data_IF_447943539874
#
_entry.id   IF_447943539874
#
_cell.length_a   1.000
_cell.length_b   1.000
_cell.length_c   1.000
_cell.angle_alpha   90.00
_cell.angle_beta   90.00
_cell.angle_gamma   90.00
#
_symmetry.space_group_name_H-M   'P 1'
#
loop_
_entity.id
_entity.type
_entity.pdbx_description
1 polymer ?
#
# COMPACT_ATOMS: atom_id res chain seq x y z
N UNK A 1 -27.48 18.27 0.68
CA UNK A 1 -25.78 17.63 1.06
C UNK A 1 -26.33 15.95 0.88
N UNK A 2 -26.85 15.44 1.34
CA UNK A 2 -26.97 13.84 0.89
C UNK A 2 -26.66 13.19 -0.82
N UNK A 3 -26.80 14.17 -1.80
CA UNK A 3 -27.22 14.16 -2.75
C UNK A 3 -25.75 13.61 -3.37
N UNK A 4 -24.66 14.69 -3.19
CA UNK A 4 -23.30 14.50 -3.69
C UNK A 4 -22.32 13.37 -3.09
N UNK A 5 -22.80 13.00 -2.08
CA UNK A 5 -22.50 11.56 -1.49
C UNK A 5 -22.78 9.83 -2.01
N UNK A 6 -23.90 10.47 -2.52
CA UNK A 6 -24.78 8.95 -3.49
C UNK A 6 -23.80 8.82 -4.68
N UNK A 7 -23.65 10.10 -6.10
CA UNK A 7 -22.68 9.60 -6.24
C UNK A 7 -21.09 10.15 -6.54
N UNK A 8 -20.78 10.19 -5.56
CA UNK A 8 -19.06 9.44 -4.97
C UNK A 8 -19.51 7.84 -5.10
N UNK A 9 -20.34 7.49 -4.52
CA UNK A 9 -20.03 6.07 -3.99
C UNK A 9 -20.91 5.56 -5.21
N UNK A 10 -21.45 5.70 -5.85
CA UNK A 10 -21.71 5.31 -7.32
C UNK A 10 -20.52 4.66 -8.26
N UNK A 11 -19.45 6.05 -8.36
CA UNK A 11 -18.60 5.92 -9.15
C UNK A 11 -17.65 4.87 -8.62
N UNK A 12 -17.43 4.75 -7.46
CA UNK A 12 -16.63 3.58 -6.32
C UNK A 12 -16.60 2.36 -7.19
N UNK A 13 -18.28 2.17 -7.16
CA UNK A 13 -18.75 0.69 -7.02
C UNK A 13 -18.85 0.97 -8.15
N UNK A 14 -19.04 1.36 -9.51
CA UNK A 14 -18.54 1.03 -10.83
C UNK A 14 -17.03 0.50 -11.08
N UNK A 15 -16.12 1.45 -10.64
CA UNK A 15 -14.99 0.98 -11.00
C UNK A 15 -14.04 -0.27 -9.82
N UNK A 16 -14.83 -0.83 -8.70
CA UNK A 16 -14.61 -1.62 -8.01
C UNK A 16 -15.19 -2.83 -9.03
N UNK A 17 -16.44 -2.66 -9.77
CA UNK A 17 -16.73 -3.89 -10.13
C UNK A 17 -16.28 -4.33 -11.97
N UNK A 18 -15.69 -3.10 -12.71
CA UNK A 18 -14.94 -3.51 -13.57
C UNK A 18 -13.73 -4.00 -13.29
N UNK A 19 -12.90 -3.29 -11.89
CA UNK A 19 -11.36 -3.62 -11.54
C UNK A 19 -11.83 -5.51 -11.12
N UNK A 20 -12.99 -5.95 -10.64
CA UNK A 20 -13.28 -7.41 -10.49
C UNK A 20 -13.56 -8.19 -11.94
N UNK A 21 -13.74 -7.49 -12.62
CA UNK A 21 -14.00 -8.29 -13.70
C UNK A 21 -12.54 -8.07 -14.34
N UNK A 22 -11.93 -7.25 -14.63
CA UNK A 22 -10.38 -7.18 -14.87
C UNK A 22 -9.76 -8.37 -14.40
N UNK A 23 -9.77 -8.38 -12.71
CA UNK A 23 -9.26 -9.50 -11.72
C UNK A 23 -9.65 -10.99 -12.64
N UNK A 24 -10.98 -11.43 -12.46
CA UNK A 24 -11.72 -12.38 -13.08
C UNK A 24 -10.98 -13.31 -14.87
N UNK A 25 -10.68 -12.03 -15.45
CA UNK A 25 -9.91 -12.11 -16.60
C UNK A 25 -9.12 -12.98 -16.70
N UNK A 26 -7.62 -12.21 -15.83
CA UNK A 26 -6.72 -12.28 -15.85
C UNK A 26 -6.49 -13.68 -14.52
N UNK A 27 -6.83 -13.86 -13.67
CA UNK A 27 -6.98 -15.08 -12.71
C UNK A 27 -6.63 -16.68 -13.05
N UNK A 28 -7.00 -17.00 -14.24
CA UNK A 28 -6.77 -18.37 -14.71
C UNK A 28 -5.11 -18.76 -15.44
N UNK A 29 -4.80 -17.07 -16.02
CA UNK A 29 -3.30 -16.54 -16.20
C UNK A 29 -2.15 -16.65 -15.19
N UNK A 30 -2.99 -16.38 -13.68
CA UNK A 30 -1.99 -16.25 -12.73
C UNK A 30 -2.22 -17.50 -11.25
N UNK A 31 -1.31 -17.55 -10.69
CA UNK A 31 -1.31 -18.40 -9.36
C UNK A 31 -2.57 -17.91 -8.28
N UNK A 32 -2.89 -19.00 -7.35
CA UNK A 32 -4.02 -18.65 -6.04
C UNK A 32 -3.38 -17.85 -5.75
N UNK A 33 -2.61 -17.15 -5.39
CA UNK A 33 -2.86 -16.20 -4.78
C UNK A 33 -3.59 -14.86 -5.17
N UNK A 34 -3.54 -15.24 -6.49
CA UNK A 34 -4.58 -13.30 -6.85
C UNK A 34 -6.14 -14.00 -6.43
N UNK A 35 -6.33 -15.36 -5.63
CA UNK A 35 -7.74 -15.69 -5.74
C UNK A 35 -7.63 -15.22 -4.14
N UNK A 36 -7.22 -15.32 -3.15
CA UNK A 36 -7.31 -15.08 -2.01
C UNK A 36 -6.90 -13.78 -1.49
N UNK A 37 -6.76 -13.07 -2.03
CA UNK A 37 -6.49 -11.49 -1.28
C UNK A 37 -7.51 -10.91 -1.13
N UNK A 38 -7.37 -10.21 0.03
CA UNK A 38 -8.79 -9.57 0.60
C UNK A 38 -9.20 -8.20 -0.09
N UNK A 39 -10.21 -8.19 -0.37
CA UNK A 39 -11.32 -7.27 -1.24
C UNK A 39 -11.18 -6.13 -0.38
N UNK A 40 -11.45 -6.20 0.61
CA UNK A 40 -11.21 -4.92 2.00
C UNK A 40 -9.55 -4.40 1.48
N UNK A 41 -8.84 -5.03 1.54
CA UNK A 41 -7.47 -4.66 1.24
C UNK A 41 -7.60 -3.59 0.26
N UNK A 42 -7.70 -4.04 -0.79
CA UNK A 42 -7.26 -3.95 -2.13
C UNK A 42 -8.26 -2.67 -2.52
N UNK A 43 -9.82 -2.53 -1.95
CA UNK A 43 -10.50 -1.08 -2.54
C UNK A 43 -9.98 0.20 -1.34
N UNK A 44 -9.11 -0.27 -0.20
CA UNK A 44 -8.48 0.48 0.68
C UNK A 44 -6.89 0.77 0.14
N UNK A 45 -6.37 0.12 -0.90
CA UNK A 45 -5.42 0.59 -1.52
C UNK A 45 -5.75 1.61 -2.83
N UNK A 46 -6.74 0.82 -3.41
CA UNK A 46 -7.34 1.89 -4.76
C UNK A 46 -7.66 3.18 -3.73
N UNK A 47 -8.20 3.31 -2.74
CA UNK A 47 -8.72 4.69 -2.37
C UNK A 47 -7.86 5.94 -1.67
N UNK A 48 -6.81 4.93 -1.45
CA UNK A 48 -5.59 5.77 -0.80
C UNK A 48 -4.72 6.61 -2.07
N UNK A 49 -4.29 5.62 -2.43
CA UNK A 49 -3.69 6.02 -4.19
C UNK A 49 -4.58 6.76 -4.96
N UNK A 50 -6.02 6.96 -5.08
CA UNK A 50 -6.82 7.66 -6.07
C UNK A 50 -6.84 9.49 -5.09
N UNK A 51 -6.63 9.24 -3.66
CA UNK A 51 -6.96 10.80 -2.40
C UNK A 51 -5.32 11.11 -2.77
N UNK A 52 -3.90 10.36 -2.42
CA UNK A 52 -3.27 11.01 -1.98
C UNK A 52 -2.60 11.33 -3.76
N UNK A 53 -2.78 10.84 -4.80
CA UNK A 53 -2.64 11.00 -6.32
C UNK A 53 -1.06 10.79 -6.15
N UNK A 54 -0.05 10.14 -5.74
CA UNK A 54 1.69 9.51 -5.87
C UNK A 54 1.95 9.57 -7.35
N UNK A 55 3.14 10.54 -7.58
CA UNK A 55 3.76 10.56 -9.25
C UNK A 55 4.66 8.84 -8.80
N UNK A 56 5.03 8.00 -7.80
CA UNK A 56 5.31 7.10 -7.93
C UNK A 56 4.77 5.96 -6.79
N UNK A 57 4.65 4.63 -6.85
CA UNK A 57 3.91 3.59 -6.33
C UNK A 57 5.22 2.50 -6.45
N UNK A 58 5.80 2.47 -5.16
CA UNK A 58 6.33 0.79 -5.43
C UNK A 58 5.45 -0.03 -4.65
N UNK A 59 5.11 -1.51 -5.38
CA UNK A 59 4.25 -2.45 -5.19
C UNK A 59 5.50 -3.39 -4.29
N UNK A 60 6.18 -3.97 -3.64
CA UNK A 60 7.08 -4.61 -2.84
C UNK A 60 6.46 -6.35 -1.80
N UNK A 61 6.62 -7.17 -3.33
CA UNK A 61 6.16 -8.63 -2.49
C UNK A 61 5.85 -9.25 -4.08
N UNK A 62 5.11 -10.26 -2.95
CA UNK A 62 4.81 -11.37 -4.89
C UNK A 62 3.77 -10.79 -5.40
N UNK A 63 3.87 -10.47 -6.90
CA UNK A 63 2.55 -9.92 -7.50
C UNK A 63 1.56 -10.54 -7.26
N UNK A 64 0.33 -9.71 -6.90
CA UNK A 64 -1.10 -10.20 -6.13
C UNK A 64 -1.96 -9.22 -7.40
N UNK A 65 -3.11 -9.47 -7.36
CA UNK A 65 -4.14 -8.43 -8.02
C UNK A 65 -4.77 -7.33 -6.79
N UNK A 66 -3.98 -6.78 -5.89
CA UNK A 66 -3.88 -5.74 -5.57
C UNK A 66 -3.00 -4.35 -6.72
N UNK A 67 -2.13 -5.27 -7.45
CA UNK A 67 -1.35 -4.59 -8.22
C UNK A 67 -2.27 -3.72 -9.80
N UNK A 68 -3.53 -4.60 -9.62
CA UNK A 68 -4.36 -4.09 -10.36
C UNK A 68 -5.22 -2.53 -9.78
N UNK A 69 -5.22 -2.76 -8.36
CA UNK A 69 -5.93 -1.66 -7.71
C UNK A 69 -5.38 -0.43 -7.39
N UNK A 70 -4.02 -0.76 -7.32
CA UNK A 70 -2.95 0.08 -7.67
C UNK A 70 -3.07 1.46 -8.36
N UNK A 71 -2.47 0.43 -9.72
CA UNK A 71 -2.54 1.17 -10.86
C UNK A 71 -3.35 1.94 -11.01
N UNK A 72 -4.70 1.33 -11.01
CA UNK A 72 -6.42 2.17 -11.26
C UNK A 72 -6.37 3.22 -10.22
N UNK A 73 -5.92 3.58 -9.42
CA UNK A 73 -6.17 4.63 -8.02
C UNK A 73 -5.49 5.70 -8.47
N UNK A 74 -4.39 5.61 -9.73
CA UNK A 74 -3.43 6.65 -10.21
C UNK A 74 -3.07 6.59 -11.47
N UNK A 75 -3.54 6.65 -12.09
CA UNK A 75 -3.37 6.02 -13.84
C UNK A 75 -2.30 7.34 -14.25
N UNK A 76 -1.21 6.85 -15.11
CA UNK A 76 0.40 7.57 -15.31
C UNK A 76 1.03 7.70 -14.44
N UNK A 77 0.96 7.31 -13.05
CA UNK A 77 2.19 6.73 -11.69
C UNK A 77 3.05 6.45 -12.49
N UNK A 78 4.43 6.53 -12.37
CA UNK A 78 5.49 5.41 -12.07
C UNK A 78 5.22 4.75 -10.92
N UNK A 79 4.96 3.18 -11.47
CA UNK A 79 4.36 2.05 -11.00
C UNK A 79 5.69 0.88 -11.25
N UNK A 80 6.68 0.53 -9.90
CA UNK A 80 7.69 -0.30 -9.46
C UNK A 80 7.17 -1.59 -9.03
N UNK A 81 7.24 -2.68 -9.93
CA UNK A 81 6.63 -3.88 -8.58
C UNK A 81 8.18 -4.27 -8.43
N UNK A 82 8.33 -5.08 -7.62
CA UNK A 82 9.27 -5.79 -6.79
C UNK A 82 9.24 -6.94 -6.18
N UNK A 83 9.72 -8.35 -6.40
CA UNK A 83 9.67 -9.66 -5.18
C UNK A 83 11.55 -9.73 -4.69
N UNK A 84 11.99 -8.75 -5.09
CA UNK A 84 12.98 -9.05 -5.02
C UNK A 84 13.94 -7.53 -5.08
N UNK A 85 14.91 -7.43 -3.81
CA UNK A 85 15.88 -5.90 -4.24
C UNK A 85 16.49 -5.80 -5.73
N UNK A 86 16.82 -6.88 -6.08
CA UNK A 86 17.53 -6.62 -7.51
C UNK A 86 16.73 -6.29 -9.01
N UNK A 87 15.06 -5.85 -8.06
CA UNK A 87 13.81 -5.81 -9.06
C UNK A 87 13.85 -4.42 -8.56
N UNK A 88 14.09 -3.52 -7.08
CA UNK A 88 13.64 -2.67 -6.83
C UNK A 88 14.38 -1.71 -7.73
N UNK A 89 14.09 -1.12 -8.94
CA UNK A 89 14.39 0.36 -9.35
C UNK A 89 13.49 1.63 -8.82
N UNK A 90 14.49 2.44 -8.14
CA UNK A 90 13.60 3.76 -8.11
C UNK A 90 15.02 4.63 -8.60
N UNK A 91 13.97 5.60 -9.69
CA UNK A 91 14.95 7.36 -10.22
C UNK A 91 15.58 7.57 -8.68
N UNK A 92 17.11 8.24 -9.58
CA UNK A 92 17.65 9.13 -8.06
C UNK A 92 16.88 10.35 -7.90
N UNK A 93 16.72 10.73 -6.81
CA UNK A 93 15.94 11.70 -6.39
C UNK A 93 14.60 12.34 -6.61
N UNK A 94 13.23 11.05 -6.85
CA UNK A 94 12.24 10.80 -6.76
C UNK A 94 12.17 10.41 -6.02
N UNK A 95 11.00 11.18 -5.12
CA UNK A 95 10.22 10.85 -3.92
C UNK A 95 9.27 9.46 -4.11
N UNK A 96 9.53 8.28 -2.92
CA UNK A 96 8.35 7.37 -3.02
C UNK A 96 7.34 7.68 -2.31
N UNK A 97 5.77 8.32 -2.89
CA UNK A 97 5.02 8.42 -3.09
C UNK A 97 4.17 7.75 -2.29
N UNK A 98 3.99 6.36 -3.12
CA UNK A 98 3.17 5.36 -2.30
C UNK A 98 4.13 4.25 -1.91
N UNK A 99 4.00 3.28 -0.41
CA UNK A 99 4.56 2.25 -0.64
C UNK A 99 4.10 1.01 -0.44
N UNK A 100 3.94 0.03 -0.84
CA UNK A 100 2.94 -1.78 -0.37
C UNK A 100 3.84 -2.52 -0.13
N UNK A 101 4.10 -3.02 1.48
CA UNK A 101 4.58 -4.00 1.62
C UNK A 101 4.08 -5.18 1.78
N UNK A 102 3.94 -6.54 1.44
CA UNK A 102 2.84 -7.06 1.48
C UNK A 102 3.66 -8.62 1.86
N UNK A 103 4.80 -9.10 1.47
CA UNK A 103 5.61 -10.36 1.92
C UNK A 103 5.95 -10.43 3.09
N UNK A 104 4.86 -10.35 3.94
CA UNK A 104 4.84 -10.63 5.50
C UNK A 104 5.72 -11.94 5.35
N UNK A 105 5.95 -13.04 4.77
CA UNK A 105 6.64 -14.43 4.53
C UNK A 105 7.88 -14.29 4.91
N UNK A 106 8.50 -12.98 3.98
CA UNK A 106 9.88 -12.00 3.95
C UNK A 106 10.34 -11.44 4.95
N UNK A 107 10.26 -10.96 6.32
CA UNK A 107 10.59 -9.82 7.01
C UNK A 107 11.79 -8.96 6.75
N UNK A 108 13.01 -9.79 6.33
CA UNK A 108 13.77 -9.14 5.60
C UNK A 108 13.79 -8.23 4.87
N UNK A 109 13.21 -9.04 3.81
CA UNK A 109 12.64 -8.32 3.00
C UNK A 109 12.63 -7.14 2.69
N UNK A 110 11.42 -7.27 3.74
CA UNK A 110 10.47 -5.94 3.97
C UNK A 110 10.99 -4.56 4.83
N UNK A 111 11.77 -5.22 5.86
CA UNK A 111 12.51 -4.33 6.11
C UNK A 111 13.51 -3.35 5.45
N UNK A 112 14.65 -4.34 4.26
CA UNK A 112 15.67 -3.54 3.49
C UNK A 112 14.64 -2.39 2.45
N UNK A 113 13.44 -3.11 2.10
CA UNK A 113 12.62 -2.20 0.70
C UNK A 113 12.52 -0.72 1.87
N UNK A 114 11.89 -1.30 3.20
CA UNK A 114 11.43 -0.28 3.89
C UNK A 114 12.25 0.80 3.82
N UNK A 115 13.51 0.48 4.23
CA UNK A 115 14.95 1.32 4.42
C UNK A 115 15.28 2.05 3.41
N UNK A 116 15.19 1.62 2.48
CA UNK A 116 15.34 2.15 1.03
C UNK A 116 14.26 3.44 0.77
N UNK A 117 12.99 2.85 1.13
CA UNK A 117 11.78 3.66 0.43
C UNK A 117 11.86 4.70 1.75
N UNK A 118 11.76 4.68 2.76
CA UNK A 118 12.01 5.83 3.64
C UNK A 118 12.66 6.82 3.54
N UNK A 119 14.26 6.59 3.04
CA UNK A 119 15.43 7.47 2.82
C UNK A 119 14.68 8.53 1.89
N UNK A 120 13.61 8.25 0.97
CA UNK A 120 12.93 8.74 -0.21
C UNK A 120 11.04 9.38 0.05
N UNK A 121 11.20 9.10 1.30
CA UNK A 121 9.84 9.18 1.19
C UNK A 121 9.54 11.26 1.72
N UNK A 122 8.37 11.86 1.37
CA UNK A 122 8.03 13.20 1.93
C UNK A 122 7.10 13.08 2.31
N UNK A 123 6.34 14.13 2.66
CA UNK A 123 5.42 14.96 3.65
C UNK A 123 4.16 14.23 3.35
N UNK A 124 3.72 14.04 1.77
CA UNK A 124 2.75 13.55 1.29
C UNK A 124 2.91 11.78 1.44
N UNK A 125 3.75 11.47 1.34
CA UNK A 125 3.89 9.87 1.20
C UNK A 125 3.33 9.21 2.06
N UNK A 126 2.58 7.72 1.84
CA UNK A 126 2.28 7.24 2.57
C UNK A 126 2.38 5.87 2.10
N UNK A 127 2.64 4.64 2.91
CA UNK A 127 3.31 3.61 3.02
C UNK A 127 2.19 2.36 3.87
N UNK A 128 2.17 1.48 2.94
CA UNK A 128 1.13 0.36 3.65
C UNK A 128 1.85 -0.56 3.81
N UNK A 129 1.70 -1.60 4.81
CA UNK A 129 2.32 -2.72 5.25
C UNK A 129 1.38 -3.62 5.33
N UNK A 130 1.34 -5.15 4.98
CA UNK A 130 0.55 -6.03 5.02
C UNK A 130 0.84 -6.71 6.58
N UNK A 131 0.20 -7.77 7.05
CA UNK A 131 0.44 -8.73 8.09
C UNK A 131 1.41 -8.50 8.74
N UNK A 132 1.06 -7.35 9.29
CA UNK A 132 1.59 -6.29 10.84
C UNK A 132 1.63 -7.19 12.05
N UNK A 133 0.60 -8.32 12.48
CA UNK A 133 0.88 -8.86 13.65
C UNK A 133 0.49 -10.55 13.41
N UNK A 134 0.81 -11.11 11.87
CA UNK A 134 0.97 -12.47 11.57
C UNK A 134 1.96 -13.39 12.48
N UNK A 135 3.09 -12.61 12.50
CA UNK A 135 4.38 -13.64 13.14
C UNK A 135 4.68 -12.94 14.10
N UNK A 136 5.60 -13.26 15.05
CA UNK A 136 6.28 -12.31 16.06
C UNK A 136 7.47 -11.61 15.76
N UNK A 137 8.07 -11.97 13.63
CA UNK A 137 8.82 -11.14 13.50
C UNK A 137 8.26 -9.58 12.95
N UNK A 138 6.64 -9.69 12.60
CA UNK A 138 6.05 -8.92 11.87
C UNK A 138 6.24 -8.25 12.77
N UNK A 139 5.67 -8.10 14.06
CA UNK A 139 5.10 -7.29 14.76
C UNK A 139 6.33 -6.97 15.43
N UNK A 140 7.80 -7.02 15.62
CA UNK A 140 8.74 -6.24 15.99
C UNK A 140 9.07 -5.59 14.91
N UNK A 141 8.95 -5.69 13.46
CA UNK A 141 9.12 -5.08 12.47
C UNK A 141 8.31 -3.66 12.34
N UNK A 142 7.48 -3.78 12.54
CA UNK A 142 5.99 -3.23 12.57
C UNK A 142 6.19 -1.86 13.85
N UNK A 143 7.09 -2.63 15.33
CA UNK A 143 7.68 -1.35 16.38
C UNK A 143 8.72 -0.53 15.56
N UNK A 144 9.33 -1.31 14.93
CA UNK A 144 10.80 -0.54 14.39
C UNK A 144 9.97 0.06 13.60
N UNK A 145 9.26 0.40 12.42
CA UNK A 145 8.90 1.38 11.41
C UNK A 145 8.21 2.25 12.19
N UNK A 146 7.26 1.89 13.04
CA UNK A 146 6.36 2.83 13.75
C UNK A 146 7.81 4.03 14.61
N UNK A 147 8.83 3.34 14.91
CA UNK A 147 9.79 3.97 15.34
C UNK A 147 10.36 4.82 14.84
N UNK A 148 10.58 5.03 13.34
CA UNK A 148 11.41 5.53 12.74
C UNK A 148 11.14 7.23 12.38
N UNK A 149 12.27 8.04 12.76
CA UNK A 149 12.46 8.99 12.69
C UNK A 149 11.60 9.82 11.61
N UNK A 150 11.76 9.08 10.57
CA UNK A 150 10.86 9.95 9.52
C UNK A 150 9.01 9.63 9.25
N UNK A 151 8.87 9.21 9.85
CA UNK A 151 7.34 8.57 10.18
C UNK A 151 6.61 9.26 11.48
N UNK A 152 5.37 9.89 10.84
CA UNK A 152 4.75 10.59 11.57
C UNK A 152 3.84 9.99 12.47
N UNK A 153 2.83 10.37 11.84
CA UNK A 153 1.41 9.19 12.37
C UNK A 153 1.23 7.99 11.75
N UNK A 154 0.49 6.83 12.40
CA UNK A 154 0.38 5.73 12.11
C UNK A 154 -0.69 5.30 12.38
N UNK A 155 -1.64 4.52 11.46
CA UNK A 155 -2.68 3.42 11.94
C UNK A 155 -2.35 2.04 11.68
N UNK A 156 -3.11 1.30 12.69
CA UNK A 156 -3.08 -0.15 12.70
C UNK A 156 -4.57 -0.48 12.79
N UNK A 157 -4.31 -1.50 12.08
CA UNK A 157 -5.64 -1.94 11.27
C UNK A 157 -5.59 -3.45 11.86
N UNK A 158 -5.11 -4.27 12.33
CA UNK A 158 -5.11 -5.51 12.41
C UNK A 158 -3.85 -5.75 11.68
N UNK A 159 -4.31 -6.02 10.17
CA UNK A 159 -3.68 -6.99 9.42
C UNK A 159 -2.82 -6.43 8.47
N UNK A 160 -3.36 -4.95 8.74
CA UNK A 160 -2.22 -3.65 7.88
C UNK A 160 -2.04 -2.56 8.51
N UNK A 161 -0.51 -2.37 8.67
CA UNK A 161 -0.10 -0.87 9.23
C UNK A 161 -0.26 0.19 8.04
N UNK A 162 -0.28 1.49 8.33
CA UNK A 162 -0.27 2.96 7.42
C UNK A 162 0.86 3.60 8.26
N UNK A 163 1.47 4.31 7.37
CA UNK A 163 2.82 5.33 8.18
C UNK A 163 2.10 6.38 6.95
N UNK A 164 2.44 7.62 7.88
CA UNK A 164 2.12 8.95 6.93
C UNK A 164 3.25 9.75 8.04
N UNK A 165 3.95 10.16 6.75
CA UNK A 165 5.44 11.45 7.00
C UNK A 165 5.29 12.78 6.89
N UNK A 166 3.91 12.98 7.48
CA UNK A 166 3.95 14.32 7.29
C UNK A 166 4.08 15.47 9.26
N UNK A 167 5.55 15.69 8.86
CA UNK A 167 6.09 16.22 10.05
C UNK A 167 5.27 17.15 10.76
N UNK A 168 4.74 17.83 10.20
CA UNK A 168 3.73 19.44 10.54
C UNK A 168 2.77 18.58 12.21
N UNK A 169 2.24 17.29 12.17
CA UNK A 169 1.75 16.86 13.04
C UNK A 169 2.78 15.89 14.19
N UNK A 170 2.08 16.14 15.01
CA UNK A 170 2.65 15.33 16.11
C UNK A 170 2.62 13.73 15.86
N UNK A 171 3.62 13.30 16.47
CA UNK A 171 3.56 11.45 16.26
C UNK A 171 2.65 10.96 16.70
N UNK A 172 1.88 10.39 16.00
CA UNK A 172 0.93 9.48 16.64
C UNK A 172 0.32 7.85 16.19
N UNK A 173 0.32 7.23 17.14
CA UNK A 173 0.40 5.90 17.01
C UNK A 173 -1.42 5.15 17.59
N UNK A 174 -2.61 5.24 16.20
CA UNK A 174 -3.78 4.78 16.27
C UNK A 174 -3.99 3.01 16.36
N UNK A 175 -4.80 2.58 16.83
CA UNK A 175 -5.66 1.23 16.57
C UNK A 175 -6.58 1.82 16.04
N UNK A 176 -6.98 1.13 14.90
CA UNK A 176 -8.34 1.07 14.06
C UNK A 176 -9.18 -0.16 13.66
N UNK A 177 -10.32 -0.34 14.46
CA UNK A 177 -11.09 -1.53 13.48
C UNK A 177 -10.86 -1.45 12.03
N UNK A 178 -10.62 -2.69 11.59
CA UNK A 178 -10.73 -2.28 9.89
C UNK A 178 -11.88 -3.52 8.99
#
# INVERSE_FOLDING_TARGET
TRVKSSAASDVYKRQYRDLAIEQKKLAPQKDNYWKYESKKVKRLLFRLVNYIQPDTIVDAGRLAASSLYLKAGKEGADYTAASELSELFLEAGVPVGFLYLHDYRHPEFMEEVFRICVARACGKSVFVIEGIRYTSQMKALWKRMQQDEHVGITFDLYDLGILFFDKTKIKQNYIVNF
#
